data_IF_308236747958
#
_entry.id   IF_308236747958
#
_cell.length_a   1.000
_cell.length_b   1.000
_cell.length_c   1.000
_cell.angle_alpha   90.00
_cell.angle_beta   90.00
_cell.angle_gamma   90.00
#
_symmetry.space_group_name_H-M   'P 1'
#
loop_
_entity.id
_entity.type
_entity.pdbx_description
1 polymer ?
#
# COMPACT_ATOMS: atom_id res chain seq x y z
N UNK A 1 -25.85 17.53 -7.43
CA UNK A 1 -25.81 17.90 -8.79
C UNK A 1 -25.46 17.41 -9.70
N UNK A 2 -26.33 17.58 -10.97
CA UNK A 2 -26.02 17.28 -11.78
C UNK A 2 -25.32 17.36 -13.14
N UNK A 3 -24.25 16.95 -13.02
CA UNK A 3 -22.92 17.33 -13.95
C UNK A 3 -22.91 17.11 -15.51
N UNK A 4 -22.79 17.37 -16.20
CA UNK A 4 -22.45 16.82 -17.70
C UNK A 4 -20.87 17.12 -17.98
N UNK A 5 -19.86 16.18 -18.27
CA UNK A 5 -18.65 16.08 -18.63
C UNK A 5 -18.27 15.47 -20.09
N UNK A 6 -17.23 16.02 -20.36
CA UNK A 6 -16.72 15.21 -21.89
C UNK A 6 -15.74 14.12 -21.36
N UNK A 7 -15.68 13.39 -21.78
CA UNK A 7 -14.37 11.94 -21.35
C UNK A 7 -14.65 11.04 -22.66
N UNK A 8 -13.19 10.31 -22.57
CA UNK A 8 -12.75 9.84 -23.69
C UNK A 8 -14.19 8.33 -23.65
N UNK A 9 -14.52 7.55 -24.70
CA UNK A 9 -15.09 6.54 -24.66
C UNK A 9 -15.10 5.56 -24.02
N UNK A 10 -13.50 5.32 -24.47
CA UNK A 10 -12.82 4.41 -24.18
C UNK A 10 -12.59 4.21 -22.59
N UNK A 11 -12.61 5.48 -22.30
CA UNK A 11 -12.27 5.14 -21.11
C UNK A 11 -13.34 5.32 -19.89
N UNK A 12 -14.36 5.39 -20.85
CA UNK A 12 -16.04 5.43 -20.00
C UNK A 12 -16.34 3.92 -19.66
N UNK A 13 -16.37 3.41 -21.09
CA UNK A 13 -16.63 2.34 -20.88
C UNK A 13 -15.60 1.27 -20.29
N UNK A 14 -14.30 1.64 -19.72
CA UNK A 14 -13.48 0.70 -18.68
C UNK A 14 -14.41 1.26 -17.34
N UNK A 15 -14.43 2.42 -16.96
CA UNK A 15 -14.92 2.88 -15.93
C UNK A 15 -16.27 2.38 -15.93
N UNK A 16 -17.39 2.44 -16.24
CA UNK A 16 -18.57 1.43 -16.19
C UNK A 16 -18.24 0.25 -15.97
N UNK A 17 -17.62 -0.74 -16.65
CA UNK A 17 -17.21 -2.05 -16.14
C UNK A 17 -16.54 -2.32 -14.80
N UNK A 18 -15.94 -1.30 -14.48
CA UNK A 18 -15.22 -1.40 -13.33
C UNK A 18 -16.14 -1.20 -12.64
N UNK A 19 -17.16 0.06 -12.25
CA UNK A 19 -18.12 0.13 -11.65
C UNK A 19 -19.10 -1.16 -11.44
N UNK A 20 -19.64 -1.93 -12.36
CA UNK A 20 -19.91 -2.63 -12.27
C UNK A 20 -19.61 -3.98 -11.67
N UNK A 21 -18.54 -4.76 -12.16
CA UNK A 21 -17.54 -5.52 -11.31
C UNK A 21 -17.54 -4.67 -9.89
N UNK A 22 -17.55 -4.06 -9.20
CA UNK A 22 -17.39 -3.48 -8.02
C UNK A 22 -19.35 -3.34 -7.22
N UNK A 23 -19.80 -3.76 -8.42
CA UNK A 23 -21.53 -3.22 -7.52
C UNK A 23 -22.24 -2.17 -7.26
N UNK A 24 -21.49 -1.12 -8.41
CA UNK A 24 -21.19 0.32 -7.48
C UNK A 24 -22.08 0.76 -9.05
N UNK A 25 -22.12 2.51 -8.95
CA UNK A 25 -23.00 2.62 -10.46
C UNK A 25 -21.01 3.23 -10.96
N UNK A 26 -21.43 4.21 -11.83
CA UNK A 26 -20.38 5.25 -12.66
C UNK A 26 -20.61 5.94 -11.69
N UNK A 27 -21.55 6.63 -11.21
CA UNK A 27 -21.56 8.49 -10.68
C UNK A 27 -21.09 8.05 -9.13
N UNK A 28 -21.25 6.84 -8.70
CA UNK A 28 -20.77 6.86 -7.54
C UNK A 28 -19.20 6.65 -7.28
N UNK A 29 -18.65 5.58 -8.23
CA UNK A 29 -17.14 5.71 -8.63
C UNK A 29 -16.87 7.14 -8.97
N UNK A 30 -17.27 8.17 -9.45
CA UNK A 30 -16.86 9.33 -10.08
C UNK A 30 -16.21 10.18 -8.94
N UNK A 31 -17.76 9.85 -7.91
CA UNK A 31 -17.82 10.57 -6.59
C UNK A 31 -16.36 10.06 -5.85
N UNK A 32 -16.62 8.87 -5.65
CA UNK A 32 -15.06 8.01 -4.61
C UNK A 32 -13.90 8.85 -5.39
N UNK A 33 -13.58 8.94 -6.80
CA UNK A 33 -12.67 8.79 -7.46
C UNK A 33 -12.16 10.35 -6.78
N UNK A 34 -13.21 11.35 -7.39
CA UNK A 34 -13.51 13.15 -7.32
C UNK A 34 -12.63 13.06 -5.52
N UNK A 35 -13.11 12.47 -4.70
CA UNK A 35 -13.11 12.49 -2.99
C UNK A 35 -11.84 12.28 -2.90
N UNK A 36 -11.62 10.96 -3.45
CA UNK A 36 -10.35 10.58 -2.93
C UNK A 36 -8.62 11.96 -3.62
N UNK A 37 -9.56 12.40 -4.64
CA UNK A 37 -7.84 13.24 -5.42
C UNK A 37 -8.19 14.07 -4.67
N UNK A 38 -9.51 14.71 -4.06
CA UNK A 38 -9.57 15.90 -3.46
C UNK A 38 -9.16 16.28 -1.92
N UNK A 39 -9.20 14.57 -1.52
CA UNK A 39 -8.33 14.63 -0.15
C UNK A 39 -7.06 15.28 0.35
N UNK A 40 -7.08 16.05 1.24
CA UNK A 40 -6.00 16.81 1.82
C UNK A 40 -5.01 15.77 1.66
N UNK A 41 -3.97 15.85 1.09
CA UNK A 41 -2.56 14.68 1.00
C UNK A 41 -2.31 15.47 1.97
N UNK A 42 -1.81 14.66 3.54
CA UNK A 42 -1.64 15.35 4.54
C UNK A 42 -0.13 15.48 4.06
N UNK A 43 0.48 16.84 3.88
CA UNK A 43 2.01 17.32 3.21
C UNK A 43 2.55 16.28 4.68
N UNK A 44 3.64 15.39 3.61
CA UNK A 44 4.94 14.66 4.51
C UNK A 44 5.42 16.20 5.01
N UNK A 45 4.96 16.49 6.00
CA UNK A 45 6.04 16.89 7.25
C UNK A 45 6.82 16.35 7.27
N UNK A 46 8.13 16.63 6.90
CA UNK A 46 9.43 16.12 6.97
C UNK A 46 9.06 15.19 8.42
N UNK A 47 8.98 13.38 8.48
CA UNK A 47 9.27 13.23 9.51
C UNK A 47 10.04 13.09 9.10
N UNK A 48 10.74 13.29 10.59
CA UNK A 48 12.25 13.05 11.17
C UNK A 48 12.51 11.86 11.13
N UNK A 49 14.00 11.66 9.99
CA UNK A 49 14.34 10.36 9.58
C UNK A 49 14.09 9.42 10.69
N UNK A 50 13.54 8.00 10.62
CA UNK A 50 13.27 6.98 11.47
C UNK A 50 14.50 6.58 12.07
N UNK A 51 15.43 7.01 13.42
CA UNK A 51 16.49 6.43 13.51
C UNK A 51 16.58 4.88 13.82
N UNK A 52 16.21 4.07 13.27
CA UNK A 52 16.29 2.54 13.32
C UNK A 52 17.45 2.59 14.42
N UNK A 53 17.18 1.50 15.71
CA UNK A 53 18.31 0.82 16.32
C UNK A 53 19.03 -0.39 15.59
N UNK A 54 20.48 -0.04 14.78
CA UNK A 54 21.25 -1.07 14.30
C UNK A 54 21.83 -1.63 15.02
N UNK A 55 22.42 -3.16 15.21
CA UNK A 55 22.98 -3.64 16.15
C UNK A 55 24.45 -3.73 15.16
N UNK A 56 25.58 -4.14 15.35
CA UNK A 56 26.43 -4.35 14.80
C UNK A 56 27.00 -5.70 14.78
N UNK A 57 26.81 -6.32 13.39
CA UNK A 57 27.26 -7.73 13.31
C UNK A 57 28.44 -7.80 12.61
N UNK A 58 29.13 -8.94 12.28
CA UNK A 58 30.00 -9.63 11.05
C UNK A 58 28.97 -9.98 9.91
N UNK A 59 28.26 -9.73 9.50
CA UNK A 59 27.45 -10.34 8.61
C UNK A 59 26.62 -11.53 8.86
N UNK A 60 26.44 -12.35 7.96
CA UNK A 60 25.44 -13.81 8.20
C UNK A 60 26.55 -14.55 8.86
N UNK A 61 25.91 -15.75 9.64
CA UNK A 61 26.95 -16.61 9.98
C UNK A 61 26.52 -17.57 8.92
N UNK A 62 27.40 -17.97 8.24
CA UNK A 62 27.08 -19.22 7.11
C UNK A 62 26.69 -20.62 8.19
N UNK A 63 26.21 -20.92 7.27
CA UNK A 63 25.35 -22.63 7.92
C UNK A 63 24.24 -22.43 8.82
N UNK A 64 23.72 -21.20 9.06
CA UNK A 64 22.59 -20.90 10.08
C UNK A 64 21.53 -21.06 8.88
N UNK A 65 20.35 -21.92 9.15
CA UNK A 65 19.25 -21.67 8.21
C UNK A 65 18.22 -20.87 8.94
N UNK A 66 17.33 -19.58 8.88
CA UNK A 66 16.40 -18.88 9.13
C UNK A 66 15.03 -19.28 9.50
N UNK A 67 15.09 -20.10 8.31
CA UNK A 67 13.70 -20.79 8.28
C UNK A 67 13.43 -21.75 9.24
N UNK A 68 14.36 -22.42 9.94
CA UNK A 68 14.34 -23.39 11.04
C UNK A 68 14.40 -22.46 12.40
N UNK A 69 13.59 -22.32 13.11
CA UNK A 69 13.63 -21.36 14.00
C UNK A 69 13.70 -21.99 15.11
N UNK A 70 13.70 -23.20 15.40
CA UNK A 70 14.37 -24.38 16.40
C UNK A 70 15.31 -24.20 16.93
N UNK A 71 16.25 -24.64 15.68
CA UNK A 71 17.65 -24.65 15.65
C UNK A 71 18.35 -22.88 15.75
N UNK A 72 17.28 -21.77 15.12
CA UNK A 72 17.94 -20.73 15.04
C UNK A 72 17.90 -19.95 16.82
N UNK A 73 17.14 -20.90 17.51
CA UNK A 73 16.62 -20.17 18.81
C UNK A 73 17.54 -20.90 19.71
N UNK A 74 18.32 -22.09 19.61
CA UNK A 74 19.31 -22.86 20.36
C UNK A 74 20.70 -21.87 20.30
N UNK A 75 20.93 -21.07 19.18
CA UNK A 75 22.32 -20.73 18.20
C UNK A 75 22.19 -19.23 19.22
N UNK A 76 21.17 -18.50 19.29
CA UNK A 76 20.69 -17.29 20.05
C UNK A 76 20.55 -17.32 21.84
N UNK A 77 21.37 -18.85 22.29
CA UNK A 77 21.23 -18.68 23.44
C UNK A 77 20.02 -18.41 24.40
N UNK A 78 18.77 -19.03 23.37
CA UNK A 78 17.56 -19.24 24.20
C UNK A 78 17.21 -20.29 25.20
N UNK A 79 17.92 -20.06 26.23
CA UNK A 79 17.45 -21.59 27.59
C UNK A 79 16.96 -20.60 28.59
#
# INVERSE_FOLDING_TARGET
MRTTIQLDDLLHEKARKYALSKGTTFAALMEEALREKLLPHPKHTSSPPVKLTTVSGHGIQAGVDLDDNAALLDIMGGS
#
